data_IF_292248133279
#
_entry.id   IF_292248133279
#
_cell.length_a   1.000
_cell.length_b   1.000
_cell.length_c   1.000
_cell.angle_alpha   90.00
_cell.angle_beta   90.00
_cell.angle_gamma   90.00
#
_symmetry.space_group_name_H-M   'P 1'
#
loop_
_entity.id
_entity.type
_entity.pdbx_description
1 polymer ?
#
# COMPACT_ATOMS: atom_id res chain seq x y z
N UNK A 1 -4.82 31.26 25.84
CA UNK A 1 -4.82 31.62 24.14
C UNK A 1 -5.13 30.84 23.33
N UNK A 2 -6.01 30.60 22.45
CA UNK A 2 -6.65 29.23 21.97
C UNK A 2 -5.51 29.61 20.64
N UNK A 3 -5.53 29.37 20.03
CA UNK A 3 -4.47 29.15 18.60
C UNK A 3 -5.95 28.89 17.33
N UNK A 4 -6.32 29.65 16.20
CA UNK A 4 -7.45 29.76 15.57
C UNK A 4 -7.53 28.49 14.60
N UNK A 5 -8.44 27.69 14.65
CA UNK A 5 -8.84 26.89 14.32
C UNK A 5 -8.23 26.27 12.78
N UNK A 6 -7.69 27.33 11.58
CA UNK A 6 -6.91 27.30 10.79
C UNK A 6 -5.16 26.60 11.13
N UNK A 7 -4.97 27.56 12.05
CA UNK A 7 -3.52 27.52 12.55
C UNK A 7 -3.24 26.38 12.98
N UNK A 8 -4.82 25.25 13.78
CA UNK A 8 -4.27 23.92 13.75
C UNK A 8 -4.45 22.99 12.84
N UNK A 9 -5.08 23.15 12.10
CA UNK A 9 -5.35 22.53 10.51
C UNK A 9 -4.23 22.43 9.94
N UNK A 10 -3.35 23.51 9.35
CA UNK A 10 -2.04 23.52 9.13
C UNK A 10 -1.09 22.48 9.75
N UNK A 11 -1.33 22.83 11.08
CA UNK A 11 -0.40 22.15 11.79
C UNK A 11 -0.30 20.72 11.60
N UNK A 12 -1.87 20.39 11.69
CA UNK A 12 -1.88 19.15 11.62
C UNK A 12 -1.58 18.12 10.42
N UNK A 13 -1.86 19.01 9.29
CA UNK A 13 -1.65 18.56 8.06
C UNK A 13 0.14 18.04 8.03
N UNK A 14 0.69 19.39 8.68
CA UNK A 14 2.28 19.39 8.41
C UNK A 14 2.97 17.44 8.64
N UNK A 15 2.90 17.44 10.21
CA UNK A 15 3.50 16.00 10.73
C UNK A 15 3.09 14.62 9.82
N UNK A 16 2.02 15.13 8.84
CA UNK A 16 1.48 14.09 8.37
C UNK A 16 2.20 13.68 7.24
N UNK A 17 1.84 15.06 6.24
CA UNK A 17 3.20 15.05 5.00
C UNK A 17 4.68 14.54 5.32
N UNK A 18 5.20 15.26 6.38
CA UNK A 18 6.75 14.56 6.65
C UNK A 18 6.50 13.46 6.91
N UNK A 19 5.75 13.15 7.78
CA UNK A 19 5.79 11.18 8.07
C UNK A 19 5.61 10.61 6.48
N UNK A 20 4.87 11.07 5.50
CA UNK A 20 4.46 10.26 4.26
C UNK A 20 5.90 10.75 3.68
N UNK A 21 6.49 11.96 3.64
CA UNK A 21 7.87 11.86 2.60
C UNK A 21 8.76 11.16 3.33
N UNK A 22 9.29 10.77 4.68
CA UNK A 22 10.10 9.93 5.25
C UNK A 22 10.11 8.81 5.25
N UNK A 23 8.98 8.42 5.66
CA UNK A 23 7.93 6.47 5.43
C UNK A 23 7.50 5.83 3.94
N UNK A 24 6.62 6.91 3.86
CA UNK A 24 6.02 6.78 2.04
C UNK A 24 6.94 6.27 1.47
N UNK A 25 8.48 6.33 1.47
CA UNK A 25 9.66 4.81 0.48
C UNK A 25 9.59 3.81 1.26
N UNK A 26 9.94 3.58 2.89
CA UNK A 26 10.75 2.57 2.80
C UNK A 26 9.92 1.67 3.46
N UNK A 27 8.31 1.81 3.66
CA UNK A 27 7.58 1.19 4.29
C UNK A 27 6.60 0.64 3.08
N UNK A 28 6.60 -0.87 3.45
CA UNK A 28 6.24 -2.20 2.89
C UNK A 28 4.61 -1.63 2.80
N UNK A 29 4.04 -1.74 0.92
CA UNK A 29 2.96 -1.36 0.92
C UNK A 29 1.65 -1.37 1.84
N UNK A 30 1.33 -2.50 2.78
CA UNK A 30 0.25 -2.75 3.24
C UNK A 30 0.33 -1.62 4.20
N UNK A 31 1.38 -1.60 5.14
CA UNK A 31 1.74 -0.54 6.00
C UNK A 31 1.50 0.88 5.77
N UNK A 32 1.47 1.22 4.32
CA UNK A 32 1.16 2.15 3.93
C UNK A 32 -0.43 2.39 3.55
N UNK A 33 -0.60 1.91 3.02
CA UNK A 33 -1.94 1.45 2.81
C UNK A 33 -2.85 1.72 4.13
N UNK A 34 -2.66 0.92 4.96
CA UNK A 34 -3.00 0.76 6.34
C UNK A 34 -2.89 2.40 7.06
N UNK A 35 -1.72 2.80 6.93
CA UNK A 35 -1.59 4.26 7.75
C UNK A 35 -2.51 5.59 6.65
N UNK A 36 -2.53 5.10 5.25
CA UNK A 36 -3.55 5.88 4.62
C UNK A 36 -4.88 5.85 4.83
N UNK A 37 -5.38 4.70 5.56
CA UNK A 37 -6.74 4.39 6.13
C UNK A 37 -7.01 5.08 7.24
N UNK A 38 -5.87 5.10 8.14
CA UNK A 38 -5.81 5.61 9.77
C UNK A 38 -5.24 7.00 9.29
N UNK A 39 -5.10 8.20 8.49
CA UNK A 39 -4.55 9.41 8.30
C UNK A 39 -5.93 9.94 8.39
N UNK A 40 -6.86 10.13 7.91
CA UNK A 40 -7.97 10.70 8.33
C UNK A 40 -8.39 10.87 9.70
N UNK A 41 -8.71 9.40 10.33
CA UNK A 41 -8.88 9.12 12.08
C UNK A 41 -7.87 9.70 12.72
N UNK A 42 -6.44 9.91 12.60
CA UNK A 42 -5.36 10.13 13.77
C UNK A 42 -5.63 12.00 12.98
N UNK A 43 -5.63 12.47 11.52
CA UNK A 43 -6.16 13.88 11.45
C UNK A 43 -7.18 14.39 12.76
N UNK A 44 -8.34 14.02 12.59
CA UNK A 44 -9.74 14.39 13.57
C UNK A 44 -9.04 13.93 15.01
N UNK A 45 -8.49 12.95 15.25
CA UNK A 45 -8.21 12.60 16.49
C UNK A 45 -7.17 13.74 17.00
N UNK A 46 -6.42 14.26 16.19
CA UNK A 46 -4.99 15.05 16.98
C UNK A 46 -5.73 16.27 16.74
N UNK A 47 -6.44 17.00 16.05
CA UNK A 47 -7.44 18.07 16.17
C UNK A 47 -8.51 18.30 17.70
N UNK A 48 -9.11 17.22 17.64
CA UNK A 48 -10.15 16.86 18.77
C UNK A 48 -9.18 16.98 19.99
N UNK A 49 -8.22 15.93 20.00
CA UNK A 49 -7.18 15.48 21.33
C UNK A 49 -6.49 17.16 21.45
N UNK A 50 -6.22 18.14 20.82
CA UNK A 50 -5.56 19.25 21.02
C UNK A 50 -6.44 20.43 21.81
N UNK A 51 -7.34 20.19 21.08
CA UNK A 51 -8.60 21.09 21.61
C UNK A 51 -9.02 20.85 23.41
N UNK A 52 -8.86 19.51 23.36
CA UNK A 52 -8.98 18.85 24.84
C UNK A 52 -7.91 19.34 25.57
N UNK A 53 -6.42 19.15 25.14
CA UNK A 53 -5.35 19.45 26.28
C UNK A 53 -5.28 20.97 25.97
N UNK A 54 -5.96 21.85 24.92
CA UNK A 54 -5.86 23.16 25.04
C UNK A 54 -6.63 23.71 26.25
N UNK A 55 -7.87 22.90 26.47
CA UNK A 55 -9.18 23.20 27.66
C UNK A 55 -8.38 22.70 28.91
N UNK A 56 -8.22 21.58 28.92
CA UNK A 56 -7.34 21.35 30.26
C UNK A 56 -6.04 21.94 31.01
N UNK A 57 -5.10 22.61 29.76
CA UNK A 57 -4.11 23.20 29.89
C UNK A 57 -4.77 24.94 31.01
N UNK A 58 -5.70 25.42 29.90
CA UNK A 58 -6.72 26.69 30.20
C UNK A 58 -7.45 26.11 31.40
N UNK A 59 -7.62 25.11 32.23
CA UNK A 59 -8.73 24.95 33.10
C UNK A 59 -8.31 25.11 33.96
N UNK A 60 -6.95 24.11 34.58
CA UNK A 60 -5.66 23.97 35.45
C UNK A 60 -4.63 24.63 35.05
N UNK A 61 -4.46 26.00 34.79
CA UNK A 61 -3.61 26.92 34.77
C UNK A 61 -1.95 26.57 34.39
N UNK A 62 -2.10 25.44 33.63
CA UNK A 62 -0.62 24.75 33.29
C UNK A 62 0.09 25.31 32.23
N UNK A 63 1.53 26.00 33.19
CA UNK A 63 1.97 26.57 32.17
C UNK A 63 3.39 26.10 31.71
N UNK A 64 3.42 24.79 32.07
CA UNK A 64 5.15 24.36 31.75
C UNK A 64 4.82 23.74 30.37
N UNK A 65 5.36 24.21 29.36
CA UNK A 65 5.59 23.39 27.83
C UNK A 65 6.09 22.43 27.79
N UNK A 66 7.02 21.77 28.68
CA UNK A 66 7.51 20.05 28.88
C UNK A 66 6.47 19.55 29.10
N UNK A 67 5.29 19.48 30.50
CA UNK A 67 4.04 19.10 31.05
C UNK A 67 3.63 18.86 29.80
N UNK A 68 3.12 19.78 29.18
CA UNK A 68 2.38 20.51 27.95
C UNK A 68 2.49 19.44 26.94
N UNK A 69 3.96 19.34 26.66
CA UNK A 69 4.39 18.42 25.34
C UNK A 69 4.24 16.70 25.79
N UNK A 70 4.58 16.95 26.77
CA UNK A 70 4.27 15.30 27.52
C UNK A 70 2.99 14.41 27.51
N UNK A 71 1.61 15.33 27.89
CA UNK A 71 0.82 15.26 27.83
C UNK A 71 0.32 14.95 25.96
N UNK A 72 0.74 16.22 24.99
CA UNK A 72 0.79 15.78 23.60
C UNK A 72 1.38 14.08 23.10
N UNK A 73 2.69 14.08 23.44
CA UNK A 73 2.95 13.11 23.37
C UNK A 73 2.03 11.37 24.01
N UNK A 74 1.78 11.85 25.07
CA UNK A 74 1.27 10.46 25.58
C UNK A 74 -0.13 10.44 24.97
N UNK A 75 -1.07 11.76 24.51
CA UNK A 75 -2.20 11.22 24.11
C UNK A 75 -1.83 10.44 22.22
N UNK A 76 -1.16 10.91 21.94
CA UNK A 76 -0.38 10.52 20.68
C UNK A 76 -0.31 9.44 20.91
N UNK A 77 0.36 8.30 21.38
CA UNK A 77 0.52 7.21 21.94
C UNK A 77 -0.60 6.31 22.55
N UNK A 78 -1.47 6.96 23.33
CA UNK A 78 -2.69 6.04 23.40
C UNK A 78 -3.63 5.88 22.28
N UNK A 79 -3.32 7.15 21.50
CA UNK A 79 -4.61 6.86 20.30
C UNK A 79 -4.00 5.86 19.29
N UNK A 80 -3.17 4.71 19.31
CA UNK A 80 -3.07 3.22 18.85
C UNK A 80 -3.47 2.41 19.46
N UNK A 81 -4.01 2.54 20.98
CA UNK A 81 -4.09 1.46 21.52
C UNK A 81 -5.26 0.65 21.30
N UNK A 82 -6.79 1.78 21.20
CA UNK A 82 -7.52 1.31 20.53
C UNK A 82 -7.58 0.97 19.11
N UNK A 83 -6.55 1.61 18.32
CA UNK A 83 -6.65 0.98 17.10
C UNK A 83 -6.07 -0.04 16.87
N UNK A 84 -5.06 -0.37 17.62
CA UNK A 84 -4.72 -2.17 17.47
C UNK A 84 -5.87 -2.80 18.11
N UNK A 85 -6.84 -3.00 19.43
CA UNK A 85 -7.25 -3.77 19.51
C UNK A 85 -8.45 -3.79 17.94
N UNK A 86 -9.02 -3.27 17.55
CA UNK A 86 -9.98 -3.20 16.42
C UNK A 86 -9.39 -3.78 15.20
N UNK A 87 -7.95 -3.52 15.02
CA UNK A 87 -7.44 -3.95 13.44
C UNK A 87 -6.76 -4.99 13.27
N UNK A 88 -5.98 -4.86 14.26
CA UNK A 88 -4.46 -5.54 14.36
C UNK A 88 -4.46 -6.89 15.59
N UNK A 89 -4.97 -7.84 15.15
CA UNK A 89 -4.49 -8.68 15.90
C UNK A 89 -3.07 -9.00 16.27
N UNK A 90 -2.02 -8.45 16.01
CA UNK A 90 -0.86 -8.56 16.02
C UNK A 90 -0.86 -8.73 18.03
N UNK A 91 -0.11 -10.31 18.09
CA UNK A 91 0.20 -10.88 19.39
C UNK A 91 1.38 -10.22 19.98
N UNK A 92 2.39 -9.55 18.87
CA UNK A 92 3.64 -9.25 19.00
C UNK A 92 4.16 -7.62 19.42
N UNK A 93 4.40 -7.73 21.17
CA UNK A 93 4.00 -6.72 21.94
C UNK A 93 5.63 -5.11 21.08
N UNK A 94 6.61 -5.92 20.51
CA UNK A 94 7.47 -5.09 19.88
C UNK A 94 7.00 -4.40 18.88
N UNK A 95 5.81 -4.51 17.77
CA UNK A 95 4.99 -3.92 16.88
C UNK A 95 4.18 -2.47 17.62
N UNK A 96 3.93 -3.04 18.80
CA UNK A 96 2.99 -1.78 19.63
C UNK A 96 3.93 -0.88 20.07
N UNK A 97 4.83 -1.32 20.87
CA UNK A 97 5.99 -0.21 21.24
C UNK A 97 5.98 0.78 19.76
N UNK A 98 6.39 0.22 18.95
CA UNK A 98 7.34 1.01 17.72
C UNK A 98 6.11 1.80 17.60
N UNK A 99 4.81 1.37 17.06
CA UNK A 99 3.49 2.13 16.93
C UNK A 99 3.24 3.31 17.52
N UNK A 100 3.21 3.19 18.39
CA UNK A 100 3.14 3.95 20.33
C UNK A 100 4.17 4.92 20.36
N UNK A 101 5.55 4.88 19.92
CA UNK A 101 6.14 5.71 19.63
C UNK A 101 6.27 6.70 18.29
N UNK A 102 5.84 6.39 17.21
CA UNK A 102 5.22 6.96 16.13
C UNK A 102 4.01 8.11 16.51
N UNK A 103 3.43 7.76 16.78
CA UNK A 103 1.97 8.10 17.32
C UNK A 103 2.98 9.32 18.33
N UNK A 104 3.49 9.02 19.04
CA UNK A 104 4.09 10.10 20.09
C UNK A 104 4.88 11.30 19.17
N UNK A 105 5.37 10.63 18.41
CA UNK A 105 6.75 11.47 17.44
C UNK A 105 5.48 12.62 16.80
N UNK A 106 4.68 11.87 16.00
CA UNK A 106 3.72 12.43 15.25
C UNK A 106 2.50 13.70 16.21
N UNK A 107 2.35 13.47 16.97
CA UNK A 107 1.50 14.37 18.21
C UNK A 107 2.91 15.33 18.54
N UNK A 108 3.98 15.05 18.97
CA UNK A 108 5.15 15.93 19.39
C UNK A 108 5.34 17.08 18.48
N UNK A 109 5.41 16.60 17.09
CA UNK A 109 6.01 17.40 15.57
C UNK A 109 4.47 18.45 15.85
N UNK A 110 3.17 17.58 15.85
CA UNK A 110 2.01 18.06 15.72
C UNK A 110 1.74 19.63 16.89
N UNK A 111 2.37 19.08 18.02
CA UNK A 111 2.52 20.05 19.14
C UNK A 111 3.35 21.27 18.85
N UNK A 112 4.71 21.29 18.54
CA UNK A 112 5.90 21.36 17.64
C UNK A 112 5.05 22.97 16.68
N UNK A 113 4.42 22.32 15.61
CA UNK A 113 3.79 22.99 14.80
C UNK A 113 2.80 23.72 14.80
N UNK A 114 2.26 23.64 16.03
CA UNK A 114 0.88 24.66 16.25
C UNK A 114 1.73 25.97 17.19
N UNK A 115 3.18 25.80 18.23
CA UNK A 115 3.96 25.97 18.50
C UNK A 115 4.42 27.44 17.47
N UNK A 116 4.73 26.75 16.42
CA UNK A 116 5.44 27.76 15.50
C UNK A 116 4.16 28.65 14.37
N UNK A 117 3.50 27.78 14.15
CA UNK A 117 2.51 28.55 13.47
C UNK A 117 1.02 29.62 14.33
N UNK A 118 1.25 29.77 16.12
CA UNK A 118 0.39 30.13 16.70
C UNK A 118 0.95 31.71 16.50
N UNK A 119 1.87 32.22 16.16
CA UNK A 119 2.02 33.82 15.49
C UNK A 119 1.95 34.41 14.22
N UNK A 120 1.65 33.06 13.70
CA UNK A 120 1.62 33.23 11.42
C UNK A 120 0.13 33.59 11.81
N UNK A 121 -0.34 34.60 10.70
CA UNK A 121 -1.40 34.64 9.84
C UNK A 121 -1.95 33.63 8.81
N UNK A 122 -2.25 32.54 9.53
CA UNK A 122 -2.46 31.47 8.14
C UNK A 122 -3.17 31.88 6.99
N UNK A 123 -2.96 31.60 5.67
CA UNK A 123 -3.99 32.30 4.76
C UNK A 123 -4.90 30.83 4.82
N UNK A 124 -6.01 31.02 4.00
CA UNK A 124 -7.30 30.29 4.04
C UNK A 124 -6.55 29.52 2.65
N UNK A 125 -6.03 30.15 1.69
CA UNK A 125 -5.43 29.00 0.55
C UNK A 125 -4.41 28.01 1.56
N UNK A 126 -3.84 28.08 1.90
CA UNK A 126 -2.82 27.26 2.70
C UNK A 126 -3.20 26.44 3.58
N UNK A 127 -4.88 26.53 4.35
CA UNK A 127 -5.64 25.47 4.96
C UNK A 127 -5.99 24.66 4.23
N UNK A 128 -6.42 25.13 3.03
CA UNK A 128 -6.96 23.92 1.57
C UNK A 128 -5.94 23.13 1.02
N UNK A 129 -4.91 23.75 0.60
CA UNK A 129 -4.01 23.25 -0.03
C UNK A 129 -3.02 22.20 0.85
N UNK A 130 -2.95 22.52 1.94
CA UNK A 130 -1.78 21.57 2.63
C UNK A 130 -3.21 20.13 2.70
N UNK A 131 -4.13 19.88 3.36
CA UNK A 131 -4.74 18.79 3.01
C UNK A 131 -4.64 17.94 1.70
N UNK A 132 -4.98 19.04 0.89
CA UNK A 132 -5.02 18.48 -0.95
C UNK A 132 -3.38 18.00 -1.00
N UNK A 133 -2.67 18.95 -0.83
CA UNK A 133 -1.46 18.30 -1.33
C UNK A 133 -1.03 16.95 -0.54
N UNK A 134 -1.38 16.67 0.44
CA UNK A 134 -1.47 15.04 1.29
C UNK A 134 -2.41 14.32 0.74
N UNK A 135 -3.36 15.07 0.48
CA UNK A 135 -4.01 13.35 -0.50
C UNK A 135 -3.54 13.45 -1.70
N UNK A 136 -3.24 14.23 -2.42
CA UNK A 136 -2.48 13.89 -3.49
C UNK A 136 -0.84 12.98 -3.28
N UNK A 137 -0.20 13.41 -2.51
CA UNK A 137 0.83 12.77 -2.20
C UNK A 137 0.67 11.40 -1.56
N UNK A 138 -0.04 10.51 -1.01
CA UNK A 138 -1.16 9.40 -0.11
C UNK A 138 -1.29 8.47 -1.87
N UNK A 139 -1.96 9.38 -2.38
CA UNK A 139 -2.59 8.62 -3.86
C UNK A 139 -1.06 7.99 -4.73
N UNK A 140 -0.14 9.42 -4.83
CA UNK A 140 1.25 9.14 -5.41
C UNK A 140 1.62 7.93 -4.84
N UNK A 141 1.65 7.80 -3.49
CA UNK A 141 2.50 6.39 -3.02
C UNK A 141 1.72 5.37 -3.26
N UNK A 142 0.56 5.43 -3.09
CA UNK A 142 -0.94 4.26 -3.74
C UNK A 142 -0.14 3.81 -4.68
N UNK A 143 -0.34 4.60 -6.18
CA UNK A 143 -0.14 4.24 -7.40
C UNK A 143 1.11 4.03 -7.47
N UNK A 144 1.88 4.27 -7.22
CA UNK A 144 3.36 3.63 -7.12
C UNK A 144 3.58 2.03 -7.15
N UNK A 145 3.13 1.69 -6.05
CA UNK A 145 3.55 0.52 -6.08
C UNK A 145 2.54 -0.98 -6.88
N UNK A 146 1.01 -0.13 -7.69
CA UNK A 146 0.42 -0.95 -8.57
C UNK A 146 1.17 -0.77 -9.84
N UNK A 147 2.09 0.12 -10.05
CA UNK A 147 2.78 -0.17 -11.21
C UNK A 147 2.88 -1.47 -12.14
N UNK A 148 3.10 -1.87 -13.02
CA UNK A 148 3.65 -3.38 -13.81
C UNK A 148 5.24 -2.83 -13.63
N UNK A 149 6.28 -3.71 -12.92
CA UNK A 149 7.44 -3.22 -12.76
C UNK A 149 8.04 -5.23 -13.18
N UNK A 150 9.02 -4.79 -13.43
CA UNK A 150 9.33 -6.03 -14.19
C UNK A 150 11.40 -5.84 -14.24
N UNK A 151 11.79 -6.16 -13.14
CA UNK A 151 13.19 -6.18 -13.15
C UNK A 151 14.15 -7.51 -13.40
N UNK A 152 15.14 -7.44 -13.76
CA UNK A 152 15.92 -9.07 -13.86
C UNK A 152 15.84 -9.91 -15.05
N UNK A 153 14.91 -9.55 -16.09
CA UNK A 153 14.21 -10.26 -16.45
C UNK A 153 15.12 -11.12 -17.71
N UNK A 154 14.76 -12.52 -17.66
CA UNK A 154 15.65 -13.01 -18.24
C UNK A 154 14.72 -14.09 -18.95
N UNK A 155 14.52 -14.68 -20.44
CA UNK A 155 13.38 -15.32 -20.59
C UNK A 155 14.28 -16.54 -22.12
N UNK A 156 13.72 -17.62 -22.09
CA UNK A 156 14.22 -18.64 -22.78
C UNK A 156 12.26 -19.27 -23.68
N UNK A 157 12.70 -19.23 -24.64
CA UNK A 157 11.57 -19.86 -25.14
C UNK A 157 11.71 -20.66 -26.66
N UNK A 158 10.92 -21.70 -26.74
CA UNK A 158 10.86 -22.45 -27.55
C UNK A 158 9.24 -22.66 -28.45
N UNK A 159 9.18 -23.27 -29.22
CA UNK A 159 7.96 -23.75 -30.17
C UNK A 159 6.78 -23.79 -28.78
N UNK A 160 6.91 -24.70 -27.91
CA UNK A 160 6.55 -25.28 -26.77
C UNK A 160 6.67 -25.33 -25.65
N UNK A 161 7.39 -24.25 -25.10
CA UNK A 161 8.38 -23.84 -24.58
C UNK A 161 8.62 -22.67 -23.85
N UNK A 162 8.26 -22.12 -22.96
CA UNK A 162 8.65 -20.95 -21.99
C UNK A 162 9.05 -21.18 -20.59
N UNK A 163 10.33 -20.07 -20.37
CA UNK A 163 10.85 -20.14 -19.02
C UNK A 163 11.42 -18.57 -19.09
N UNK A 164 10.73 -17.71 -17.83
CA UNK A 164 11.74 -16.77 -17.70
C UNK A 164 12.37 -16.79 -16.24
N UNK A 165 13.07 -16.10 -15.95
CA UNK A 165 13.73 -15.87 -14.43
C UNK A 165 13.90 -13.93 -14.58
N UNK A 166 13.60 -13.44 -13.25
CA UNK A 166 13.26 -12.22 -12.54
C UNK A 166 13.76 -12.23 -11.38
N UNK A 167 14.15 -10.84 -10.63
CA UNK A 167 14.73 -10.20 -9.69
C UNK A 167 13.29 -9.56 -9.23
N UNK A 168 12.52 -9.23 -9.74
CA UNK A 168 11.21 -8.44 -9.39
C UNK A 168 10.35 -8.26 -10.39
N UNK A 169 8.92 -9.07 -10.32
CA UNK A 169 7.71 -9.35 -11.13
C UNK A 169 6.81 -8.75 -10.24
N UNK A 170 5.97 -7.57 -10.84
CA UNK A 170 4.57 -7.14 -10.76
C UNK A 170 3.93 -6.75 -11.90
N UNK A 171 2.91 -7.34 -12.21
CA UNK A 171 1.89 -7.31 -13.04
C UNK A 171 1.71 -8.54 -14.58
N UNK A 172 1.34 -8.20 -15.37
CA UNK A 172 0.70 -9.70 -16.24
C UNK A 172 2.53 -9.72 -17.37
N UNK A 173 1.97 -11.27 -17.44
CA UNK A 173 2.94 -11.95 -19.35
C UNK A 173 2.37 -12.24 -19.55
N UNK A 174 2.44 -12.39 -21.12
CA UNK A 174 1.66 -13.09 -21.65
C UNK A 174 2.32 -13.51 -22.63
N UNK A 175 1.72 -15.20 -23.52
CA UNK A 175 2.41 -16.43 -23.65
C UNK A 175 1.62 -16.84 -24.94
N UNK A 176 1.86 -16.32 -26.11
CA UNK A 176 0.75 -16.47 -27.20
C UNK A 176 0.52 -17.95 -27.51
N UNK A 177 -0.16 -18.57 -27.51
CA UNK A 177 -0.51 -20.23 -28.88
C UNK A 177 -1.22 -19.80 -29.81
N UNK A 178 -0.97 -20.26 -30.99
CA UNK A 178 -2.06 -20.40 -32.35
C UNK A 178 -2.62 -21.48 -31.94
N UNK A 179 -3.97 -21.95 -32.36
CA UNK A 179 -4.91 -23.24 -32.02
C UNK A 179 -6.33 -23.07 -33.09
N UNK A 180 -6.35 -23.82 -33.89
CA UNK A 180 -7.75 -24.21 -34.41
C UNK A 180 -8.51 -24.70 -33.80
N UNK A 181 -9.85 -24.46 -34.78
CA UNK A 181 -11.42 -24.79 -33.94
C UNK A 181 -11.33 -26.14 -33.39
N UNK A 182 -11.86 -26.57 -31.93
CA UNK A 182 -11.61 -28.15 -32.15
C UNK A 182 -10.17 -28.62 -31.28
N UNK A 183 -9.14 -27.74 -31.69
CA UNK A 183 -7.92 -28.29 -31.27
C UNK A 183 -7.75 -28.18 -29.80
N UNK A 184 -7.23 -29.08 -28.87
CA UNK A 184 -7.04 -29.24 -27.55
C UNK A 184 -5.39 -28.71 -26.95
N UNK A 185 -5.70 -27.59 -26.03
CA UNK A 185 -4.22 -26.79 -25.63
C UNK A 185 -4.33 -27.65 -24.09
N UNK A 186 -2.87 -28.29 -24.25
CA UNK A 186 -2.65 -28.41 -22.83
C UNK A 186 -1.82 -27.88 -22.23
N UNK A 187 -1.70 -27.42 -21.34
CA UNK A 187 -0.48 -27.07 -20.57
C UNK A 187 -0.08 -26.84 -19.35
N UNK A 188 0.69 -26.62 -19.19
CA UNK A 188 1.75 -27.03 -17.59
C UNK A 188 2.66 -25.64 -16.86
N UNK A 189 1.99 -24.88 -15.81
CA UNK A 189 2.76 -23.81 -15.16
C UNK A 189 3.57 -24.06 -14.11
N UNK A 190 5.14 -24.00 -13.77
CA UNK A 190 5.60 -24.36 -12.72
C UNK A 190 6.10 -22.78 -12.11
N UNK A 191 5.76 -22.46 -11.25
CA UNK A 191 6.48 -21.00 -10.54
C UNK A 191 7.15 -21.56 -9.42
N UNK A 192 8.28 -21.24 -9.23
CA UNK A 192 9.53 -21.68 -8.64
C UNK A 192 9.95 -20.02 -7.76
N UNK A 193 9.57 -19.31 -6.77
CA UNK A 193 10.07 -18.35 -5.89
C UNK A 193 10.56 -18.26 -4.51
N UNK A 194 11.24 -17.75 -4.14
CA UNK A 194 11.78 -17.78 -2.58
C UNK A 194 11.74 -17.02 -1.89
N UNK A 195 10.19 -15.90 -2.01
CA UNK A 195 10.38 -14.94 -1.03
C UNK A 195 8.79 -14.76 -1.59
N UNK A 196 7.81 -14.00 -0.52
CA UNK A 196 6.86 -13.44 -0.18
C UNK A 196 6.39 -12.96 -1.77
N UNK A 197 4.35 -13.49 -2.47
CA UNK A 197 4.46 -12.80 -3.38
C UNK A 197 3.14 -13.58 -3.82
N UNK A 198 1.98 -13.37 -4.45
CA UNK A 198 0.96 -14.11 -5.08
C UNK A 198 1.14 -14.11 -6.72
N UNK A 199 1.36 -15.64 -7.30
CA UNK A 199 1.29 -15.91 -8.30
C UNK A 199 0.14 -16.42 -9.15
N UNK A 200 -0.84 -15.99 -10.31
CA UNK A 200 -2.10 -16.42 -11.28
C UNK A 200 -1.71 -16.47 -12.36
N UNK A 201 -2.28 -16.92 -12.88
CA UNK A 201 -2.85 -17.31 -14.44
C UNK A 201 -4.28 -17.41 -14.88
N UNK A 202 -4.58 -16.98 -16.28
CA UNK A 202 -6.15 -17.00 -17.07
C UNK A 202 -5.48 -17.37 -18.26
N UNK A 203 -6.08 -17.78 -19.07
CA UNK A 203 -6.09 -17.72 -20.91
C UNK A 203 -7.40 -16.78 -21.66
N UNK A 204 -6.94 -15.98 -22.17
CA UNK A 204 -7.72 -14.88 -22.82
C UNK A 204 -7.78 -15.92 -24.58
N UNK A 205 -9.34 -15.97 -24.76
CA UNK A 205 -9.00 -16.38 -26.33
C UNK A 205 -8.96 -15.30 -27.60
N UNK A 206 -9.40 -15.74 -28.67
CA UNK A 206 -8.97 -14.47 -29.55
C UNK A 206 -9.38 -13.05 -29.79
N UNK A 207 -11.13 -13.29 -28.84
CA UNK A 207 -11.74 -11.97 -28.97
C UNK A 207 -11.10 -11.30 -27.67
N UNK A 208 -10.06 -11.03 -26.76
CA UNK A 208 -9.53 -10.90 -25.54
C UNK A 208 -10.47 -11.29 -24.28
N UNK A 209 -11.32 -12.36 -24.57
CA UNK A 209 -11.97 -12.66 -23.23
C UNK A 209 -11.78 -13.52 -22.67
N UNK A 210 -12.06 -14.11 -21.95
CA UNK A 210 -11.33 -15.35 -20.72
C UNK A 210 -11.87 -16.17 -21.09
N UNK A 211 -11.21 -17.39 -21.25
CA UNK A 211 -12.14 -18.70 -21.59
C UNK A 211 -11.68 -19.65 -20.69
N UNK A 212 -12.91 -20.67 -20.61
CA UNK A 212 -12.68 -21.72 -19.00
C UNK A 212 -11.56 -23.03 -19.71
N UNK A 213 -11.33 -23.23 -17.79
CA UNK A 213 -9.98 -24.02 -17.93
C UNK A 213 -10.28 -25.62 -17.36
N UNK A 214 -10.11 -26.53 -17.52
CA UNK A 214 -10.15 -27.77 -16.91
C UNK A 214 -8.45 -28.00 -15.96
N UNK A 215 -8.88 -28.25 -14.77
CA UNK A 215 -7.82 -28.28 -14.07
C UNK A 215 -7.90 -30.09 -14.15
N UNK A 216 -6.72 -30.34 -14.47
CA UNK A 216 -5.95 -31.68 -15.08
C UNK A 216 -5.11 -32.53 -13.46
N UNK A 217 -5.02 -31.38 -12.73
CA UNK A 217 -4.34 -31.84 -11.52
C UNK A 217 -2.53 -30.86 -11.65
N UNK A 218 -1.57 -30.98 -10.60
CA UNK A 218 -0.43 -30.87 -10.53
C UNK A 218 0.25 -29.83 -11.86
N UNK A 219 -0.55 -28.23 -11.66
CA UNK A 219 -1.04 -27.65 -12.02
C UNK A 219 -0.70 -27.69 -14.50
N UNK A 220 -1.24 -28.51 -14.08
CA UNK A 220 -1.72 -28.83 -15.78
C UNK A 220 -3.17 -28.08 -16.11
N UNK A 221 -3.47 -27.74 -17.02
CA UNK A 221 -4.67 -26.98 -17.45
C UNK A 221 -5.07 -27.50 -19.20
N UNK A 222 -6.28 -27.66 -19.17
CA UNK A 222 -6.69 -27.92 -20.75
C UNK A 222 -7.55 -27.26 -20.98
N UNK A 223 -7.90 -26.78 -22.16
CA UNK A 223 -8.74 -25.91 -22.74
C UNK A 223 -8.76 -26.35 -24.64
N UNK A 224 -10.08 -26.48 -24.66
CA UNK A 224 -10.89 -26.89 -26.27
C UNK A 224 -11.05 -25.31 -26.79
N UNK A 225 -10.49 -25.15 -28.19
CA UNK A 225 -10.27 -23.93 -28.52
C UNK A 225 -11.70 -23.70 -29.09
N UNK A 226 -12.54 -22.89 -29.00
CA UNK A 226 -13.93 -22.74 -29.46
C UNK A 226 -13.65 -22.30 -30.79
N UNK A 227 -12.98 -21.23 -31.12
CA UNK A 227 -12.39 -20.57 -32.40
C UNK A 227 -11.45 -20.94 -32.48
N UNK A 228 -11.16 -20.27 -33.78
CA UNK A 228 -9.67 -20.23 -34.87
C UNK A 228 -8.90 -18.91 -34.20
N UNK A 229 -8.04 -19.51 -33.74
CA UNK A 229 -7.38 -17.95 -33.70
C UNK A 229 -6.19 -17.87 -32.25
N UNK A 230 -5.49 -16.90 -31.73
CA UNK A 230 -4.48 -16.82 -30.89
C UNK A 230 -5.31 -16.65 -29.49
N UNK A 231 -4.98 -17.93 -28.47
CA UNK A 231 -5.54 -17.94 -27.52
C UNK A 231 -4.17 -17.63 -26.51
N UNK A 232 -3.88 -16.43 -25.62
CA UNK A 232 -3.48 -15.91 -24.82
C UNK A 232 -2.84 -16.65 -23.05
N UNK A 233 -1.94 -17.21 -22.86
CA UNK A 233 -1.49 -18.03 -21.63
C UNK A 233 -1.23 -16.58 -20.99
N UNK A 234 -1.83 -15.78 -19.85
CA UNK A 234 -1.47 -15.05 -18.91
C UNK A 234 -1.37 -15.14 -17.89
N UNK A 235 -0.03 -14.89 -17.44
CA UNK A 235 0.43 -14.86 -16.30
C UNK A 235 0.75 -13.99 -15.67
N UNK A 236 -0.11 -14.08 -14.36
CA UNK A 236 0.06 -12.89 -13.43
C UNK A 236 0.83 -12.84 -12.09
N UNK A 237 1.75 -12.01 -11.51
CA UNK A 237 2.39 -11.48 -10.30
C UNK A 237 2.63 -10.60 -9.74
N UNK A 238 2.17 -10.63 -8.37
CA UNK A 238 2.36 -8.92 -7.27
C UNK A 238 3.06 -9.53 -6.67
N UNK A 239 4.49 -8.94 -6.95
CA UNK A 239 5.57 -8.30 -6.02
C UNK A 239 6.37 -9.87 -5.80
N UNK A 240 6.53 -10.64 -6.29
CA UNK A 240 7.60 -12.08 -6.35
C UNK A 240 8.82 -11.48 -6.74
N UNK A 241 9.70 -11.64 -6.06
CA UNK A 241 11.03 -11.07 -5.86
C UNK A 241 12.02 -12.71 -6.21
N UNK A 242 12.92 -12.45 -6.73
CA UNK A 242 13.89 -13.67 -7.06
C UNK A 242 13.04 -14.72 -7.75
N UNK A 243 12.38 -14.84 -8.75
CA UNK A 243 11.77 -16.06 -8.69
C UNK A 243 11.41 -16.24 -10.55
N UNK A 244 10.94 -17.45 -10.97
CA UNK A 244 11.29 -18.17 -12.26
C UNK A 244 9.66 -18.93 -12.75
N UNK A 245 9.08 -18.56 -13.63
CA UNK A 245 8.16 -19.69 -13.96
C UNK A 245 8.73 -20.28 -15.47
N UNK A 246 8.06 -21.70 -15.66
CA UNK A 246 8.28 -22.89 -16.63
C UNK A 246 6.63 -22.85 -17.17
N UNK A 247 6.74 -23.12 -18.36
CA UNK A 247 5.45 -23.50 -19.14
C UNK A 247 5.49 -23.99 -20.21
N UNK A 248 5.26 -24.67 -20.43
CA UNK A 248 5.19 -25.86 -21.11
C UNK A 248 3.81 -26.47 -21.93
N UNK A 249 3.36 -26.51 -23.89
CA UNK A 249 2.06 -26.56 -23.92
C UNK A 249 2.16 -27.49 -25.05
N UNK A 250 0.80 -28.29 -24.84
CA UNK A 250 1.40 -29.03 -26.68
C UNK A 250 -0.38 -29.02 -27.11
N UNK A 251 -0.45 -29.26 -28.36
CA UNK A 251 -1.98 -29.04 -29.29
C UNK A 251 -2.35 -30.15 -29.40
N UNK A 252 -3.22 -31.32 -29.91
CA UNK A 252 -3.84 -32.09 -30.36
C UNK A 252 -4.94 -31.97 -31.06
#
# INVERSE_FOLDING_TARGET
>A
MNPNFLNKWVSATMPLVLFFLLFGYWNPHDILVMLIWASPITYVYGICSSYALDWVSNRYRLKNKVLIAFLYSLTGALFFIPLFQFVIRMQEMGAYLGFMAIGAGIALSFYLCTLFFRNVKVNRYLAVLGPLFLIIMMQIFVFRWEFDKVDGWREHQTDNYYEASFDYFHGEHVIPIIADKGEQITFKIKWNYWQDGSTGHYVEGPSGKPVGMEELGDNTFKLIAPEDGTYKIVLTAKRVSYGQFVVHWSKD
#
